data_IF_588960722997
#
_entry.id   IF_588960722997
#
_cell.length_a   1.000
_cell.length_b   1.000
_cell.length_c   1.000
_cell.angle_alpha   90.00
_cell.angle_beta   90.00
_cell.angle_gamma   90.00
#
_symmetry.space_group_name_H-M   'P 1'
#
loop_
_entity.id
_entity.type
_entity.pdbx_description
1 polymer ?
#
# COMPACT_ATOMS: atom_id res chain seq x y z
N UNK A 1 25.11 -12.36 17.50
CA UNK A 1 24.98 -11.99 16.08
C UNK A 1 26.00 -10.94 15.75
N UNK A 2 26.90 -10.97 15.06
CA UNK A 2 27.98 -9.88 15.40
C UNK A 2 27.78 -8.58 14.66
N UNK A 3 27.82 -7.24 15.70
CA UNK A 3 27.26 -5.81 15.56
C UNK A 3 27.38 -5.24 14.20
N UNK A 4 27.36 -6.12 13.54
CA UNK A 4 27.80 -4.84 12.08
C UNK A 4 26.60 -3.79 11.43
N UNK A 5 26.58 -2.45 11.24
CA UNK A 5 25.69 -1.52 11.08
C UNK A 5 25.12 -1.58 10.07
N UNK A 6 23.77 -1.98 9.34
CA UNK A 6 22.98 -2.49 8.12
C UNK A 6 23.91 -1.17 7.38
N UNK A 7 24.20 -1.78 6.38
CA UNK A 7 24.56 -1.27 5.05
C UNK A 7 23.71 -0.98 3.87
N UNK A 8 23.87 0.09 2.83
CA UNK A 8 22.80 -0.14 1.94
C UNK A 8 23.25 0.42 0.72
N UNK A 9 23.86 0.42 -0.56
CA UNK A 9 24.52 -0.12 -1.40
C UNK A 9 23.46 0.66 -2.61
N UNK A 10 23.77 1.54 -3.31
CA UNK A 10 22.81 2.02 -4.24
C UNK A 10 23.82 2.88 -5.10
N UNK A 11 23.79 1.70 -6.36
CA UNK A 11 25.20 2.48 -7.13
C UNK A 11 26.61 2.52 -6.94
N UNK A 12 26.97 3.76 -7.20
CA UNK A 12 28.39 3.99 -6.17
C UNK A 12 28.45 4.56 -4.76
N UNK A 13 27.20 4.68 -4.29
CA UNK A 13 26.55 5.56 -2.94
C UNK A 13 26.50 4.22 -1.99
N UNK A 14 26.98 4.39 -0.29
CA UNK A 14 26.96 3.55 0.54
C UNK A 14 26.36 4.28 1.80
N UNK A 15 25.02 3.56 2.42
CA UNK A 15 24.30 4.19 3.13
C UNK A 15 24.45 3.13 4.52
N UNK A 16 25.13 3.73 5.67
CA UNK A 16 25.54 3.56 6.96
C UNK A 16 24.27 3.98 7.41
N UNK A 17 23.50 2.28 8.06
CA UNK A 17 22.33 2.89 8.87
C UNK A 17 22.73 2.07 10.40
N UNK A 18 20.89 2.13 10.56
CA UNK A 18 20.58 1.45 12.32
C UNK A 18 19.00 0.95 12.70
N UNK A 19 19.56 -0.33 12.68
CA UNK A 19 18.08 -1.41 12.88
C UNK A 19 17.51 -0.35 14.42
N UNK A 20 16.46 0.05 14.07
CA UNK A 20 15.36 0.70 15.21
C UNK A 20 14.21 -0.18 15.59
N UNK A 21 14.09 -0.26 16.66
CA UNK A 21 12.46 -0.84 17.20
C UNK A 21 11.62 0.68 17.05
N UNK A 22 10.66 0.06 16.56
CA UNK A 22 9.23 1.05 16.39
C UNK A 22 8.46 1.31 17.81
N UNK A 23 7.73 2.32 18.75
CA UNK A 23 7.71 2.47 19.53
C UNK A 23 6.00 1.97 19.62
N UNK A 24 5.36 2.16 18.11
CA UNK A 24 4.02 1.51 17.47
C UNK A 24 4.73 0.63 16.53
N UNK A 25 3.93 -0.57 16.58
CA UNK A 25 4.24 -1.51 15.51
C UNK A 25 3.47 -1.04 14.42
N UNK A 26 3.41 -1.14 13.20
CA UNK A 26 2.72 -1.03 12.16
C UNK A 26 2.56 -2.30 11.31
N UNK A 27 1.15 -2.39 10.95
CA UNK A 27 0.43 -3.41 9.91
C UNK A 27 0.61 -3.04 8.87
N UNK A 28 0.95 -4.22 7.42
CA UNK A 28 0.82 -3.71 6.40
C UNK A 28 -0.60 -4.65 6.02
N UNK A 29 -1.14 -3.98 5.40
CA UNK A 29 -2.30 -4.24 5.05
C UNK A 29 -2.41 -4.32 3.75
N UNK A 30 -2.90 -5.28 2.79
CA UNK A 30 -3.66 -5.49 1.35
C UNK A 30 -4.89 -5.49 1.29
N UNK A 31 -5.08 -4.37 0.79
CA UNK A 31 -6.39 -3.91 -0.45
C UNK A 31 -6.63 -5.66 -1.25
N UNK A 32 -7.82 -6.33 -0.80
CA UNK A 32 -8.38 -7.06 -1.87
C UNK A 32 -8.83 -6.42 -3.23
N UNK A 33 -8.88 -6.50 -3.94
CA UNK A 33 -9.38 -5.67 -5.78
C UNK A 33 -10.09 -7.06 -6.23
N UNK A 34 -11.80 -7.00 -6.46
CA UNK A 34 -11.91 -7.66 -7.01
C UNK A 34 -12.19 -7.61 -8.45
N UNK A 35 -11.84 -8.17 -8.97
CA UNK A 35 -11.70 -8.09 -10.85
C UNK A 35 -12.88 -7.15 -11.12
N UNK A 36 -13.81 -7.31 -10.36
CA UNK A 36 -15.24 -6.53 -10.98
C UNK A 36 -15.42 -5.48 -10.72
N UNK A 37 -14.04 -4.62 -10.03
CA UNK A 37 -14.20 -3.29 -9.84
C UNK A 37 -13.61 -2.60 -10.68
N UNK A 38 -13.22 -2.99 -11.68
CA UNK A 38 -12.42 -2.32 -13.16
C UNK A 38 -14.12 -1.30 -13.65
N UNK A 39 -13.90 -0.01 -12.80
CA UNK A 39 -14.86 1.26 -13.29
C UNK A 39 -14.89 0.66 -15.07
N UNK A 40 -15.44 0.25 -15.82
CA UNK A 40 -15.68 0.85 -17.39
C UNK A 40 -16.29 2.01 -17.63
N UNK A 41 -15.54 2.67 -18.69
CA UNK A 41 -16.16 4.38 -18.78
C UNK A 41 -17.44 3.95 -19.01
N UNK A 42 -18.40 5.13 -18.43
CA UNK A 42 -19.47 4.61 -18.76
C UNK A 42 -19.63 5.21 -20.38
N UNK A 43 -19.82 4.20 -20.98
CA UNK A 43 -20.55 4.18 -22.44
C UNK A 43 -22.20 5.16 -22.38
N UNK A 44 -21.89 6.62 -23.10
CA UNK A 44 -22.61 7.48 -23.33
C UNK A 44 -23.88 6.74 -23.53
N UNK A 45 -24.63 6.78 -22.68
CA UNK A 45 -26.73 6.49 -23.44
C UNK A 45 -26.70 7.88 -24.33
N UNK A 46 -26.91 7.94 -24.74
CA UNK A 46 -27.94 9.11 -25.95
C UNK A 46 -28.90 9.60 -25.04
N UNK A 47 -29.17 10.87 -24.58
CA UNK A 47 -30.13 11.66 -24.41
C UNK A 47 -31.44 11.22 -25.69
N UNK A 48 -32.61 10.70 -25.08
CA UNK A 48 -33.54 11.04 -25.64
C UNK A 48 -34.98 11.31 -24.93
N UNK A 49 -35.69 12.31 -24.41
CA UNK A 49 -36.52 12.94 -23.85
C UNK A 49 -37.52 12.10 -23.79
N UNK A 50 -38.83 12.00 -22.73
CA UNK A 50 -40.36 12.19 -21.89
C UNK A 50 -39.88 12.29 -20.62
N UNK A 51 -40.58 13.41 -20.04
CA UNK A 51 -41.09 13.68 -18.34
C UNK A 51 -42.53 13.63 -18.86
N UNK A 52 -43.75 13.13 -17.98
CA UNK A 52 -44.10 13.48 -16.50
C UNK A 52 -44.23 12.29 -15.74
N UNK A 53 -44.22 12.74 -14.21
CA UNK A 53 -44.61 12.18 -13.20
C UNK A 53 -46.40 12.71 -13.35
N UNK A 54 -47.42 11.51 -12.79
CA UNK A 54 -48.26 12.40 -11.51
C UNK A 54 -49.21 11.67 -9.96
N UNK A 55 -48.82 11.92 -9.29
CA UNK A 55 -49.45 11.75 -8.08
C UNK A 55 -50.15 10.44 -8.10
N UNK A 56 -50.74 9.54 -6.50
CA UNK A 56 -51.26 10.28 -5.74
C UNK A 56 -51.43 9.14 -4.67
N UNK A 57 -51.28 9.31 -3.43
CA UNK A 57 -52.05 9.47 -1.99
C UNK A 57 -52.20 7.80 -1.47
N UNK A 58 -51.04 8.00 -0.18
CA UNK A 58 -52.08 7.51 1.22
C UNK A 58 -52.06 5.98 1.83
N UNK A 59 -51.26 6.24 3.33
CA UNK A 59 -51.27 4.95 3.96
C UNK A 59 -50.21 3.69 3.72
N UNK A 60 -49.53 3.23 4.60
CA UNK A 60 -49.51 3.05 6.27
C UNK A 60 -47.92 2.69 6.78
N UNK A 61 -48.07 2.76 7.69
CA UNK A 61 -46.79 2.63 8.40
C UNK A 61 -46.54 1.30 8.11
N UNK A 62 -45.66 1.27 8.02
CA UNK A 62 -45.05 -0.76 8.56
C UNK A 62 -43.65 -0.44 8.95
N UNK A 63 -43.52 -1.21 10.23
CA UNK A 63 -42.83 -0.62 10.87
C UNK A 63 -41.06 -1.13 10.56
N UNK A 64 -40.05 -0.95 10.68
CA UNK A 64 -38.86 -0.50 10.84
C UNK A 64 -37.96 -2.01 11.02
N UNK A 65 -38.46 -3.00 10.00
CA UNK A 65 -37.77 -4.52 10.30
C UNK A 65 -36.68 -4.19 9.40
N UNK A 66 -35.63 -3.35 9.99
CA UNK A 66 -34.23 -3.86 9.11
C UNK A 66 -33.45 -5.06 8.52
N UNK A 67 -34.58 -5.55 7.43
CA UNK A 67 -33.70 -6.30 6.47
C UNK A 67 -32.72 -5.89 6.31
N UNK A 68 -31.52 -6.25 7.24
CA UNK A 68 -30.20 -6.38 6.18
C UNK A 68 -29.64 -6.58 5.38
N UNK A 69 -30.45 -6.04 4.15
CA UNK A 69 -30.33 -6.62 2.90
C UNK A 69 -28.21 -7.03 2.53
N UNK A 70 -28.90 -8.41 2.65
CA UNK A 70 -27.62 -9.08 2.26
C UNK A 70 -26.95 -8.51 0.44
N UNK A 71 -26.97 -7.19 0.29
CA UNK A 71 -26.42 -7.14 -1.08
C UNK A 71 -25.17 -6.76 -0.74
N UNK A 72 -24.45 -7.99 -1.90
CA UNK A 72 -22.90 -8.72 -1.84
C UNK A 72 -22.48 -7.51 -2.83
N UNK A 73 -22.73 -6.09 -2.53
CA UNK A 73 -21.78 -4.67 -2.82
C UNK A 73 -20.80 -5.87 -2.52
N UNK A 74 -19.43 -5.30 -3.70
CA UNK A 74 -18.33 -5.18 -3.54
C UNK A 74 -17.61 -4.84 -2.57
N UNK A 75 -17.30 -4.66 -1.73
CA UNK A 75 -16.84 -4.12 -0.37
C UNK A 75 -15.81 -3.98 -0.57
N UNK A 76 -14.92 -3.07 -0.19
CA UNK A 76 -13.47 -3.02 -0.07
C UNK A 76 -13.23 -3.60 1.15
N UNK A 77 -12.50 -5.20 1.10
CA UNK A 77 -11.56 -6.04 2.02
C UNK A 77 -10.02 -5.80 1.95
N UNK A 78 -9.72 -5.76 3.62
CA UNK A 78 -8.80 -5.92 3.58
C UNK A 78 -7.91 -7.13 4.12
N UNK A 79 -6.47 -7.65 3.80
CA UNK A 79 -5.73 -8.40 4.59
C UNK A 79 -4.73 -8.02 5.44
N UNK A 80 -4.80 -8.74 6.47
CA UNK A 80 -3.43 -8.49 7.30
C UNK A 80 -2.33 -9.07 7.02
N UNK A 81 -1.12 -8.84 6.45
CA UNK A 81 0.03 -9.54 6.11
C UNK A 81 1.08 -10.03 6.95
N UNK A 82 1.19 -8.61 7.79
CA UNK A 82 2.63 -8.80 8.52
C UNK A 82 2.38 -7.56 9.61
N UNK A 83 3.12 -7.54 10.83
CA UNK A 83 3.51 -6.53 11.44
C UNK A 83 5.03 -6.44 11.03
N UNK A 84 5.38 -5.06 11.17
CA UNK A 84 6.41 -4.33 11.02
C UNK A 84 6.85 -3.85 12.59
N UNK A 85 7.86 -4.65 12.92
CA UNK A 85 8.58 -3.71 14.57
C UNK A 85 9.85 -3.06 14.53
N UNK A 86 10.79 -3.46 13.78
CA UNK A 86 11.68 -2.90 13.40
C UNK A 86 11.70 -2.44 12.21
N UNK A 87 12.88 -1.47 12.08
CA UNK A 87 12.97 -0.61 10.68
C UNK A 87 14.58 -0.43 10.55
N UNK A 88 15.10 -0.60 9.00
CA UNK A 88 16.03 0.46 9.18
C UNK A 88 16.34 1.58 9.10
N UNK A 89 17.23 2.74 9.23
CA UNK A 89 17.19 3.74 9.25
C UNK A 89 18.68 4.55 8.48
N UNK A 90 18.48 4.87 7.12
CA UNK A 90 19.23 5.71 6.85
C UNK A 90 19.55 6.88 6.80
N UNK A 91 20.07 7.31 8.15
CA UNK A 91 19.98 9.10 8.07
C UNK A 91 21.00 10.01 7.90
N UNK A 92 21.80 9.49 7.77
CA UNK A 92 23.63 9.67 7.05
C UNK A 92 23.28 10.24 5.65
N UNK A 93 24.43 11.29 5.04
CA UNK A 93 24.37 11.38 3.93
C UNK A 93 25.28 10.20 2.88
N UNK A 94 25.02 9.83 1.94
CA UNK A 94 25.73 8.41 1.07
C UNK A 94 27.12 8.83 1.28
N UNK A 95 27.79 7.71 1.60
CA UNK A 95 29.85 8.08 1.15
C UNK A 95 29.78 7.36 0.12
N UNK A 96 30.74 7.32 -0.63
CA UNK A 96 31.23 7.28 -2.65
C UNK A 96 31.96 5.71 -2.06
N UNK A 97 31.66 4.90 -2.56
CA UNK A 97 32.59 3.58 -2.61
C UNK A 97 33.58 4.07 -3.95
N UNK A 98 34.69 4.37 -3.28
CA UNK A 98 35.55 4.09 -4.69
C UNK A 98 36.58 2.50 -4.44
N UNK A 99 36.26 1.76 -5.25
CA UNK A 99 36.97 0.83 -5.31
C UNK A 99 38.15 0.73 -5.63
N UNK A 100 38.92 0.51 -4.37
CA UNK A 100 40.79 0.77 -4.14
C UNK A 100 41.11 -0.26 -5.27
N UNK A 101 42.00 -0.37 -6.32
CA UNK A 101 42.27 -1.55 -6.83
C UNK A 101 43.31 -1.89 -5.95
N UNK A 102 43.50 -3.31 -5.38
CA UNK A 102 43.96 -3.96 -5.15
C UNK A 102 46.01 -4.28 -5.26
N UNK A 103 46.51 -3.04 -4.54
CA UNK A 103 48.04 -2.89 -4.79
C UNK A 103 47.82 -4.01 -4.77
N UNK A 104 48.86 -4.63 -6.56
CA UNK A 104 49.64 -5.74 -6.94
C UNK A 104 50.77 -5.61 -5.66
N UNK A 105 50.94 -6.72 -5.27
CA UNK A 105 51.86 -6.93 -4.30
C UNK A 105 53.72 -6.97 -4.69
N UNK A 106 54.00 -5.53 -4.20
CA UNK A 106 55.60 -5.36 -4.85
C UNK A 106 56.49 -7.00 -3.97
N UNK A 107 56.36 -8.12 -4.70
CA UNK A 107 57.34 -8.56 -4.39
C UNK A 107 58.78 -8.61 -4.70
N UNK A 108 59.49 -7.60 -3.89
CA UNK A 108 60.97 -7.76 -4.12
C UNK A 108 61.71 -8.67 -4.43
N UNK A 109 62.42 -9.52 -5.16
CA UNK A 109 63.21 -10.16 -5.68
C UNK A 109 64.00 -9.84 -5.01
#
# INVERSE_FOLDING_TARGET
MNGEKPTLRIGHHMLEGKVVTLPKPLAVLRKRTSPSHQRLPPSGTSDSADEPAPHKAAAEEEEDEIALDAQAGGGTSYEVVEVVRKKVVFARRPALVIDKPAAAGGGKK
#
